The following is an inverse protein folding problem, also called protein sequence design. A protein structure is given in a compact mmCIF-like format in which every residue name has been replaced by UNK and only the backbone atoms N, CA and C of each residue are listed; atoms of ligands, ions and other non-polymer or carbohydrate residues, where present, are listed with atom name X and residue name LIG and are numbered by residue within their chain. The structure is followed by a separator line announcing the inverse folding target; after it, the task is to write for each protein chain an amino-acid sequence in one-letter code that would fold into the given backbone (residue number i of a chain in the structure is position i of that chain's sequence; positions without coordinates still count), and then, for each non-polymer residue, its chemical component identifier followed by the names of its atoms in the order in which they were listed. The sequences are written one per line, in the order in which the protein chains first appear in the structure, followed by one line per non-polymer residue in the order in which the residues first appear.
data_IF_399766834560
#
_entry.id   IF_399766834560
#
_cell.length_a   1.000
_cell.length_b   1.000
_cell.length_c   1.000
_cell.angle_alpha   90.00
_cell.angle_beta   90.00
_cell.angle_gamma   90.00
#
_symmetry.space_group_name_H-M   'P 1'
#
loop_
_entity.id
_entity.type
_entity.pdbx_description
1 polymer ?
#
# COMPACT_ATOMS: atom_id res chain seq x y z
N UNK A 1 -11.78 17.16 -10.17
CA UNK A 1 -11.80 17.61 -8.96
C UNK A 1 -9.92 18.21 -9.03
N UNK A 2 -9.82 19.38 -8.05
CA UNK A 2 -8.62 19.50 -7.60
C UNK A 2 -7.84 18.84 -6.77
N UNK A 3 -6.37 18.62 -6.92
CA UNK A 3 -5.91 17.80 -5.79
C UNK A 3 -4.89 18.27 -5.03
N UNK A 4 -5.11 18.46 -3.73
CA UNK A 4 -3.91 18.55 -3.04
C UNK A 4 -2.97 17.80 -2.80
N UNK A 5 -1.40 18.47 -2.65
CA UNK A 5 -0.60 17.67 -1.95
C UNK A 5 0.03 18.69 -1.35
N UNK A 6 0.47 17.63 0.27
CA UNK A 6 0.83 18.43 1.18
C UNK A 6 2.24 18.65 1.34
N UNK A 7 2.79 19.64 1.65
CA UNK A 7 4.44 20.23 1.23
C UNK A 7 5.04 20.31 2.44
N UNK A 8 6.18 19.68 3.01
CA UNK A 8 7.29 20.46 3.74
C UNK A 8 8.09 21.42 3.08
N UNK A 9 8.44 22.19 3.05
CA UNK A 9 9.15 23.36 2.13
C UNK A 9 10.45 23.58 2.55
N UNK A 10 10.34 23.30 4.20
CA UNK A 10 12.08 23.55 4.92
C UNK A 10 12.73 24.48 4.69
N UNK A 11 11.72 26.02 4.41
CA UNK A 11 12.37 27.30 4.36
C UNK A 11 12.67 27.00 2.46
N UNK A 12 12.71 26.56 1.81
CA UNK A 12 12.30 26.69 0.21
C UNK A 12 11.44 27.14 -0.60
N UNK A 13 11.23 28.03 -1.56
CA UNK A 13 10.10 27.89 -2.30
C UNK A 13 9.74 27.42 -3.37
N UNK A 14 8.75 26.76 -4.02
CA UNK A 14 8.79 26.50 -5.11
C UNK A 14 8.93 27.12 -6.44
N UNK A 15 9.84 26.69 -7.15
CA UNK A 15 10.21 27.84 -8.46
C UNK A 15 9.74 27.36 -9.78
N UNK A 16 9.30 26.21 -9.96
CA UNK A 16 8.33 25.63 -11.30
C UNK A 16 8.01 24.13 -11.30
N UNK A 17 7.01 24.08 -11.80
CA UNK A 17 6.99 22.44 -12.16
C UNK A 17 6.60 21.86 -13.50
N UNK A 18 7.49 21.16 -14.05
CA UNK A 18 7.67 20.87 -15.54
C UNK A 18 6.45 19.20 -16.21
N UNK A 19 6.36 18.87 -16.85
CA UNK A 19 6.08 17.77 -17.13
C UNK A 19 7.43 16.56 -17.62
N UNK A 20 7.16 15.34 -18.01
CA UNK A 20 7.89 14.67 -18.53
C UNK A 20 8.16 15.26 -19.55
N UNK A 21 7.37 15.83 -20.60
CA UNK A 21 8.11 16.09 -22.21
C UNK A 21 8.36 17.76 -22.36
N UNK A 22 9.17 18.50 -20.43
CA UNK A 22 9.41 19.94 -20.46
C UNK A 22 8.60 20.31 -20.75
N UNK A 23 7.43 20.60 -20.80
CA UNK A 23 6.08 21.86 -20.58
C UNK A 23 6.17 22.38 -18.81
N UNK A 24 6.46 23.37 -18.85
CA UNK A 24 6.01 24.12 -17.89
C UNK A 24 5.00 24.54 -17.38
N UNK A 25 4.05 24.45 -16.26
CA UNK A 25 2.83 24.28 -15.67
C UNK A 25 2.89 26.10 -15.61
N UNK A 26 1.77 26.55 -15.05
CA UNK A 26 1.58 27.51 -15.38
C UNK A 26 1.26 28.22 -13.43
N UNK A 27 1.53 29.15 -12.70
CA UNK A 27 1.16 29.00 -11.73
C UNK A 27 -0.07 29.86 -11.63
N UNK A 28 -0.91 30.01 -11.11
CA UNK A 28 -2.40 30.60 -10.52
C UNK A 28 -3.71 29.86 -11.80
N UNK A 29 -3.17 29.06 -12.74
CA UNK A 29 -3.84 28.19 -13.87
C UNK A 29 -4.09 26.62 -13.71
N UNK A 30 -2.76 26.44 -13.38
CA UNK A 30 -2.82 24.67 -13.40
C UNK A 30 -1.75 24.00 -11.82
N UNK A 31 -2.01 25.25 -11.21
CA UNK A 31 -1.41 24.64 -10.16
C UNK A 31 -1.16 26.22 -8.98
N UNK A 32 -1.57 25.89 -7.75
CA UNK A 32 -1.16 27.18 -6.39
C UNK A 32 -0.78 26.13 -5.10
N UNK A 33 0.14 27.09 -4.99
CA UNK A 33 1.22 27.05 -3.97
C UNK A 33 0.24 27.69 -2.49
N UNK A 34 0.90 26.90 -1.24
CA UNK A 34 0.33 27.63 0.05
C UNK A 34 1.24 27.33 1.39
N UNK A 35 1.45 27.97 2.09
CA UNK A 35 2.93 27.89 2.86
C UNK A 35 3.15 26.08 3.59
N UNK A 36 2.12 25.24 3.19
CA UNK A 36 2.12 23.65 3.38
C UNK A 36 1.70 22.90 2.12
N UNK A 37 1.31 22.88 1.19
CA UNK A 37 0.90 22.45 0.13
C UNK A 37 0.90 23.12 -0.96
N UNK A 38 0.83 21.99 -2.22
CA UNK A 38 1.11 22.29 -3.54
C UNK A 38 -0.34 22.15 -3.95
N UNK A 39 -1.28 22.80 -4.81
CA UNK A 39 -2.52 22.37 -5.65
C UNK A 39 -2.66 22.43 -6.56
N UNK A 40 -3.00 21.26 -7.72
CA UNK A 40 -2.96 20.94 -8.57
C UNK A 40 -4.70 21.47 -8.89
N UNK A 41 -5.05 22.60 -9.87
CA UNK A 41 -5.99 22.56 -10.63
C UNK A 41 -6.86 21.43 -11.35
N UNK A 42 -8.19 21.04 -10.90
CA UNK A 42 -9.22 20.25 -11.93
C UNK A 42 -9.23 20.40 -13.31
N UNK A 43 -8.56 21.20 -13.92
CA UNK A 43 -8.60 21.88 -15.44
C UNK A 43 -7.27 20.89 -15.78
N UNK A 44 -6.21 21.38 -15.46
CA UNK A 44 -4.66 20.54 -15.24
C UNK A 44 -5.11 19.05 -15.05
N UNK A 45 -5.44 18.71 -13.99
CA UNK A 45 -5.54 17.23 -14.01
C UNK A 45 -6.47 16.76 -14.65
N UNK A 46 -7.25 16.97 -15.46
CA UNK A 46 -8.97 16.33 -16.30
C UNK A 46 -8.11 15.85 -17.89
N UNK A 47 -6.59 16.74 -18.16
CA UNK A 47 -5.86 16.04 -18.87
C UNK A 47 -5.29 14.97 -19.02
N UNK A 48 -5.19 14.29 -17.89
CA UNK A 48 -4.47 12.46 -17.05
C UNK A 48 -5.91 12.02 -16.74
N UNK A 49 -6.42 12.58 -16.18
CA UNK A 49 -8.07 11.82 -15.04
C UNK A 49 -8.94 11.93 -15.25
N UNK A 50 -10.10 10.70 -15.29
CA UNK A 50 -10.97 10.69 -15.67
C UNK A 50 -11.89 9.44 -15.84
N UNK A 51 -13.09 9.10 -15.64
CA UNK A 51 -13.92 8.39 -15.26
C UNK A 51 -13.92 7.22 -16.51
N UNK A 52 -12.90 7.49 -17.68
CA UNK A 52 -13.31 6.65 -18.64
C UNK A 52 -11.73 6.39 -19.03
N UNK A 53 -10.42 7.08 -18.15
CA UNK A 53 -9.37 7.10 -18.48
C UNK A 53 -8.50 5.89 -17.72
N UNK A 54 -8.10 4.58 -18.51
CA UNK A 54 -7.77 3.40 -17.85
C UNK A 54 -7.02 3.60 -17.16
N UNK A 55 -6.60 2.61 -15.40
CA UNK A 55 -5.81 3.06 -15.00
C UNK A 55 -4.59 2.85 -15.14
N UNK A 56 -3.09 3.32 -14.44
CA UNK A 56 -1.63 3.94 -15.05
C UNK A 56 -1.20 4.80 -14.32
N UNK A 57 -0.07 4.68 -14.72
CA UNK A 57 0.67 6.51 -14.81
C UNK A 57 0.43 6.93 -16.06
N UNK A 58 0.64 8.10 -15.54
CA UNK A 58 0.10 9.55 -16.19
C UNK A 58 1.09 10.18 -17.17
N UNK A 59 1.58 10.71 -15.99
CA UNK A 59 2.24 11.82 -16.19
C UNK A 59 3.35 12.12 -14.85
N UNK A 60 5.04 11.68 -15.17
CA UNK A 60 5.81 12.68 -14.48
C UNK A 60 5.91 13.74 -14.31
N UNK A 61 6.10 14.94 -13.22
CA UNK A 61 6.09 16.18 -13.18
C UNK A 61 7.36 16.07 -11.96
N UNK A 62 8.17 16.87 -12.48
CA UNK A 62 9.40 17.67 -11.52
C UNK A 62 8.99 18.61 -11.24
N UNK A 63 8.96 18.49 -9.58
CA UNK A 63 8.90 20.44 -8.91
C UNK A 63 10.68 20.44 -8.75
N UNK A 64 10.85 21.87 -9.11
CA UNK A 64 11.49 22.61 -8.92
C UNK A 64 11.82 23.67 -7.59
N UNK A 65 13.06 24.22 -7.00
CA UNK A 65 12.70 24.64 -5.50
C UNK A 65 14.25 25.41 -5.89
N UNK A 66 13.75 26.71 -4.82
CA UNK A 66 14.84 27.85 -5.00
C UNK A 66 16.24 27.44 -4.37
N UNK A 67 16.53 26.10 -3.63
CA UNK A 67 17.56 25.53 -3.63
C UNK A 67 17.16 23.95 -3.30
N UNK A 68 18.47 22.96 -3.17
CA UNK A 68 18.09 21.71 -3.46
C UNK A 68 17.78 21.08 -4.49
N UNK A 69 17.76 19.57 -4.39
CA UNK A 69 17.32 18.56 -5.06
C UNK A 69 15.86 19.00 -5.83
N UNK A 70 15.50 18.79 -7.10
CA UNK A 70 14.50 18.51 -7.53
C UNK A 70 13.41 17.38 -7.07
N UNK A 71 12.37 17.20 -6.74
CA UNK A 71 11.19 16.63 -6.79
C UNK A 71 10.08 15.90 -7.77
N UNK A 72 10.37 14.59 -7.96
CA UNK A 72 9.51 14.00 -8.96
C UNK A 72 8.28 13.15 -7.91
N UNK A 73 6.96 13.71 -8.75
CA UNK A 73 5.75 13.23 -8.32
C UNK A 73 5.32 12.63 -9.71
N UNK A 74 4.36 11.44 -9.39
CA UNK A 74 3.59 10.75 -10.41
C UNK A 74 1.79 11.21 -10.25
N UNK A 75 1.25 11.00 -11.26
CA UNK A 75 -0.15 11.47 -11.78
C UNK A 75 -0.57 10.57 -12.01
N UNK A 76 -1.39 9.32 -11.37
CA UNK A 76 -1.68 7.69 -11.49
C UNK A 76 -2.75 8.00 -11.59
N UNK A 77 -3.91 7.42 -12.99
CA UNK A 77 -5.14 7.11 -12.73
C UNK A 77 -4.95 5.46 -12.30
N UNK A 78 -6.08 5.37 -11.14
CA UNK A 78 -6.25 4.53 -10.27
C UNK A 78 -7.69 4.01 -10.03
N UNK A 79 -7.77 2.30 -9.74
CA UNK A 79 -9.00 2.03 -9.57
C UNK A 79 -8.56 0.13 -8.72
N UNK A 80 -9.68 0.07 -8.13
CA UNK A 80 -8.94 -1.15 -6.99
C UNK A 80 -8.87 -2.45 -7.87
N UNK A 81 -7.50 -2.79 -7.72
CA UNK A 81 -6.78 -3.82 -8.30
C UNK A 81 -8.22 -5.18 -8.26
N UNK A 82 -7.53 -6.29 -8.71
CA UNK A 82 -8.49 -7.80 -8.81
C UNK A 82 -7.16 -8.91 -8.75
N UNK A 83 -8.08 -9.97 -7.96
CA UNK A 83 -7.28 -10.63 -8.62
C UNK A 83 -7.49 -11.61 -9.73
N UNK A 84 -6.84 -12.32 -10.56
CA UNK A 84 -7.08 -12.95 -11.53
C UNK A 84 -7.12 -14.38 -11.57
N UNK A 85 -6.48 -14.42 -10.54
CA UNK A 85 -7.12 -16.11 -10.07
C UNK A 85 -6.92 -16.35 -8.83
N UNK A 86 -7.39 -17.40 -7.93
CA UNK A 86 -7.67 -18.03 -6.75
C UNK A 86 -6.55 -19.04 -6.80
N UNK A 87 -5.31 -19.11 -6.49
CA UNK A 87 -3.97 -20.33 -6.53
C UNK A 87 -4.33 -20.84 -5.23
N UNK A 88 -3.95 -22.69 -5.44
CA UNK A 88 -3.63 -23.05 -4.21
C UNK A 88 -2.78 -23.22 -3.47
N UNK A 89 -2.17 -23.50 -2.29
CA UNK A 89 -0.80 -23.44 -1.16
C UNK A 89 -0.78 -24.78 -1.77
N UNK A 90 0.93 -24.59 -1.92
CA UNK A 90 1.82 -25.79 -1.81
C UNK A 90 2.47 -25.80 -0.22
N UNK A 91 1.99 -27.07 0.37
CA UNK A 91 2.71 -26.99 2.10
C UNK A 91 4.73 -27.04 1.40
N UNK A 92 5.13 -25.98 2.01
CA UNK A 92 6.48 -25.50 2.07
C UNK A 92 6.83 -24.84 0.51
N UNK A 93 5.74 -24.01 0.03
CA UNK A 93 5.93 -23.16 -0.81
C UNK A 93 5.60 -21.79 -0.89
N UNK A 94 6.00 -20.98 -1.21
CA UNK A 94 6.01 -19.24 -1.49
C UNK A 94 4.39 -19.36 -2.81
N UNK A 95 3.53 -18.58 -2.32
CA UNK A 95 1.91 -18.93 -2.93
C UNK A 95 2.44 -17.95 -3.67
N UNK A 96 2.31 -17.88 -5.09
CA UNK A 96 1.90 -16.60 -6.01
C UNK A 96 0.62 -16.13 -6.22
N UNK A 97 -0.11 -15.07 -5.65
CA UNK A 97 -1.62 -14.44 -5.88
C UNK A 97 -1.08 -13.37 -7.20
N UNK A 98 -1.62 -13.98 -8.09
CA UNK A 98 -1.40 -12.24 -9.12
C UNK A 98 -2.88 -11.96 -9.18
N UNK A 99 -2.19 -10.63 -9.43
CA UNK A 99 -2.92 -9.66 -9.02
C UNK A 99 -2.70 -8.45 -10.35
N UNK A 100 -4.08 -8.32 -10.99
CA UNK A 100 -3.99 -6.91 -11.95
C UNK A 100 -3.97 -6.37 -11.19
N UNK A 101 -3.16 -4.97 -11.21
CA UNK A 101 -2.92 -3.88 -11.08
C UNK A 101 -4.25 -2.77 -11.67
N UNK A 102 -4.22 -2.45 -10.81
CA UNK A 102 -5.35 -0.72 -11.38
C UNK A 102 -4.57 0.68 -10.78
N UNK A 103 -3.32 0.76 -11.11
CA UNK A 103 -2.69 2.07 -10.47
C UNK A 103 -1.24 2.27 -10.75
N UNK A 104 -0.32 2.27 -9.12
CA UNK A 104 0.82 2.74 -9.19
C UNK A 104 1.12 0.65 -8.62
N UNK A 105 2.12 -0.25 -8.86
CA UNK A 105 2.01 -1.94 -9.29
C UNK A 105 3.07 -1.90 -7.55
N UNK A 106 2.29 -1.75 -6.51
CA UNK A 106 3.31 -1.60 -5.38
C UNK A 106 2.01 -1.37 -3.97
N UNK A 107 2.42 -2.65 -3.59
CA UNK A 107 1.35 -3.32 -2.33
C UNK A 107 1.68 -2.36 -1.05
N UNK A 108 0.91 -2.08 -0.13
CA UNK A 108 0.44 -0.90 0.51
C UNK A 108 1.04 -1.42 1.98
N UNK A 109 -0.16 -2.80 2.36
CA UNK A 109 0.44 -3.59 3.31
C UNK A 109 -0.38 -4.81 3.25
N UNK A 110 0.00 -5.82 3.52
CA UNK A 110 -1.01 -7.27 3.82
C UNK A 110 -1.72 -7.30 5.45
N UNK A 111 -2.81 -7.56 5.68
CA UNK A 111 -3.51 -8.38 6.67
C UNK A 111 -3.76 -9.66 6.45
N UNK A 112 -3.79 -10.33 7.96
CA UNK A 112 -4.70 -11.18 7.55
C UNK A 112 -5.22 -11.77 9.41
N UNK A 113 -6.16 -12.15 8.95
CA UNK A 113 -7.15 -12.67 10.10
C UNK A 113 -7.78 -14.03 9.85
N UNK A 114 -8.21 -15.03 10.32
CA UNK A 114 -8.54 -16.27 11.02
C UNK A 114 -10.50 -15.87 11.21
N UNK A 115 -10.35 -16.64 10.31
CA UNK A 115 -12.42 -16.82 10.48
C UNK A 115 -12.78 -16.43 12.14
N UNK A 116 -12.27 -17.10 13.22
CA UNK A 116 -12.39 -16.42 14.80
C UNK A 116 -12.15 -15.45 15.01
N UNK A 117 -11.16 -14.42 14.25
CA UNK A 117 -10.99 -12.85 14.74
C UNK A 117 -9.43 -13.63 14.72
N UNK A 118 -8.79 -14.48 15.48
CA UNK A 118 -7.30 -14.57 15.59
C UNK A 118 -6.17 -14.13 14.19
N UNK A 119 -5.32 -13.26 14.48
CA UNK A 119 -3.97 -12.90 13.74
C UNK A 119 -2.86 -14.27 13.59
N UNK A 120 -2.47 -13.72 13.01
CA UNK A 120 -1.34 -14.75 12.38
C UNK A 120 0.39 -14.84 12.70
N UNK A 121 0.52 -13.88 13.07
CA UNK A 121 1.90 -14.03 12.54
C UNK A 121 2.61 -13.10 14.26
N UNK A 122 4.04 -12.89 14.05
CA UNK A 122 5.19 -12.42 15.25
C UNK A 122 6.28 -11.66 14.59
N UNK A 123 6.78 -11.27 15.37
CA UNK A 123 8.41 -10.90 15.58
C UNK A 123 9.34 -9.20 14.79
N UNK A 124 9.49 -8.43 15.90
CA UNK A 124 10.44 -7.69 15.91
C UNK A 124 10.57 -6.07 15.00
N UNK A 125 10.42 -4.57 15.96
CA UNK A 125 10.38 -3.56 15.26
C UNK A 125 11.57 -2.47 16.43
N UNK A 126 12.41 -2.50 16.70
CA UNK A 126 13.27 -1.47 17.57
C UNK A 126 14.14 -0.68 17.00
N UNK A 127 14.21 -0.21 15.71
CA UNK A 127 15.04 0.31 14.91
C UNK A 127 14.85 1.27 13.75
N UNK A 128 12.99 1.42 13.82
CA UNK A 128 12.75 2.96 12.80
C UNK A 128 12.86 3.86 13.39
N UNK A 129 13.48 4.75 12.23
CA UNK A 129 12.94 6.38 12.34
C UNK A 129 12.31 6.70 12.04
N UNK A 130 11.76 8.93 12.11
CA UNK A 130 10.76 8.70 12.09
C UNK A 130 10.45 9.31 10.69
N UNK A 131 10.79 9.04 9.60
CA UNK A 131 10.73 9.06 8.23
C UNK A 131 10.10 7.84 7.60
N UNK A 132 9.56 6.80 8.06
CA UNK A 132 8.92 5.79 8.00
C UNK A 132 7.71 5.67 8.32
N UNK A 133 7.22 7.05 8.80
CA UNK A 133 5.57 7.05 9.58
C UNK A 133 4.37 6.47 8.60
N UNK A 134 4.51 6.73 6.94
CA UNK A 134 3.27 5.89 6.79
C UNK A 134 3.85 4.55 6.25
N UNK A 135 4.39 4.53 6.56
CA UNK A 135 5.12 2.57 6.05
C UNK A 135 5.68 2.02 7.12
N UNK A 136 5.19 0.48 7.38
CA UNK A 136 5.47 -0.47 8.19
C UNK A 136 4.66 -1.03 9.69
N UNK A 137 4.39 -1.61 10.36
CA UNK A 137 4.55 -3.16 10.36
C UNK A 137 4.83 -3.38 11.69
N UNK A 138 4.39 -5.07 11.51
CA UNK A 138 4.47 -6.01 12.95
C UNK A 138 3.08 -5.40 13.47
N UNK A 139 2.27 -6.74 14.12
CA UNK A 139 1.10 -7.07 14.41
C UNK A 139 1.16 -8.55 15.35
N UNK A 140 0.71 -9.05 16.34
CA UNK A 140 0.25 -10.21 16.50
C UNK A 140 -0.75 -10.45 17.46
N UNK A 141 -1.01 -11.27 17.77
CA UNK A 141 -2.83 -11.77 17.70
C UNK A 141 -2.97 -12.50 19.41
N UNK A 142 -4.34 -12.56 19.92
CA UNK A 142 -5.11 -13.09 20.66
C UNK A 142 -6.04 -14.05 19.90
N UNK A 143 -6.44 -15.58 20.64
CA UNK A 143 -7.25 -16.28 19.92
C UNK A 143 -8.76 -16.03 20.86
N UNK A 144 -9.59 -16.77 20.61
CA UNK A 144 -11.23 -16.67 21.50
C UNK A 144 -10.80 -17.39 22.91
N UNK A 145 -10.09 -17.74 23.34
CA UNK A 145 -9.90 -18.93 24.76
C UNK A 145 -8.86 -18.00 25.31
N UNK A 146 -8.10 -16.64 24.86
CA UNK A 146 -7.27 -16.15 25.87
C UNK A 146 -5.79 -16.68 26.27
N UNK A 147 -5.56 -17.51 25.10
CA UNK A 147 -3.93 -17.91 25.58
C UNK A 147 -2.83 -16.81 24.61
N UNK A 148 -2.10 -16.02 25.40
CA UNK A 148 -1.12 -15.10 25.07
C UNK A 148 0.25 -15.74 25.03
N UNK A 149 1.27 -15.84 23.76
CA UNK A 149 2.45 -15.62 23.59
C UNK A 149 2.82 -13.85 23.39
N UNK A 150 3.58 -13.87 24.66
CA UNK A 150 4.12 -11.78 24.07
C UNK A 150 5.27 -11.89 22.72
N UNK A 151 4.93 -10.84 22.52
CA UNK A 151 4.60 -9.36 22.66
C UNK A 151 3.64 -8.77 21.30
N UNK A 152 2.56 -8.33 21.90
CA UNK A 152 1.49 -7.78 20.94
C UNK A 152 0.90 -5.96 21.12
N UNK A 153 1.82 -5.44 20.95
CA UNK A 153 1.29 -3.70 21.55
C UNK A 153 0.01 -3.79 20.18
N UNK A 154 -0.09 -4.43 19.01
CA UNK A 154 -0.63 -3.25 17.86
C UNK A 154 -1.91 -3.71 17.65
N UNK A 155 -2.55 -4.99 18.27
CA UNK A 155 -4.33 -5.13 18.56
C UNK A 155 -4.95 -3.91 19.27
N UNK A 156 -3.91 -3.24 19.72
CA UNK A 156 -4.49 -1.57 20.48
C UNK A 156 -4.38 -0.83 19.77
N UNK A 157 -3.42 -0.76 18.30
CA UNK A 157 -3.44 0.41 17.51
C UNK A 157 -4.94 0.83 16.85
N UNK A 158 -4.98 1.57 16.33
CA UNK A 158 -6.00 2.04 14.98
C UNK A 158 -6.42 1.06 14.04
N UNK A 159 -7.35 1.07 13.30
CA UNK A 159 -7.50 -0.26 12.17
C UNK A 159 -6.58 -0.42 11.00
N UNK A 160 -5.72 0.43 11.28
CA UNK A 160 -4.69 1.13 9.52
C UNK A 160 -3.53 0.16 10.29
N UNK A 161 -3.14 -0.34 11.51
CA UNK A 161 -2.25 -1.17 12.13
C UNK A 161 -2.38 -2.34 12.66
N UNK A 162 -3.52 -2.96 12.89
CA UNK A 162 -4.14 -4.26 13.24
C UNK A 162 -4.01 -5.57 12.16
N UNK A 163 -3.38 -6.93 12.75
CA UNK A 163 -3.83 -7.73 11.80
C UNK A 163 -2.05 -7.81 10.41
N UNK A 164 -1.08 -6.96 10.33
CA UNK A 164 -0.44 -6.93 9.39
C UNK A 164 0.69 -8.33 9.51
N UNK A 165 0.99 -8.01 8.18
CA UNK A 165 2.33 -9.26 8.03
C UNK A 165 3.42 -7.82 7.63
N UNK A 166 4.73 -9.01 7.53
CA UNK A 166 6.23 -8.57 7.44
C UNK A 166 6.57 -8.36 6.18
N UNK A 167 7.25 -7.45 5.79
CA UNK A 167 7.47 -7.20 4.43
C UNK A 167 8.49 -8.45 4.30
N UNK A 168 8.71 -8.91 2.98
CA UNK A 168 10.14 -10.13 3.23
C UNK A 168 10.19 -10.86 4.12
N UNK A 169 9.51 -11.26 5.29
CA UNK A 169 9.32 -12.20 6.13
C UNK A 169 8.13 -12.68 5.75
N UNK A 170 6.66 -12.29 5.87
CA UNK A 170 5.95 -13.24 5.37
C UNK A 170 5.16 -12.84 4.15
N UNK A 171 5.27 -11.75 3.85
CA UNK A 171 4.97 -11.39 2.40
C UNK A 171 6.38 -10.25 1.14
N UNK A 172 5.99 -10.78 0.03
CA UNK A 172 6.67 -9.47 -0.98
C UNK A 172 5.92 -9.66 -1.89
N UNK A 173 5.84 -8.72 -2.94
CA UNK A 173 5.50 -8.77 -4.52
C UNK A 173 6.82 -8.52 -5.46
N UNK A 174 6.15 -9.02 -6.49
CA UNK A 174 7.33 -8.51 -7.57
C UNK A 174 6.11 -8.92 -8.74
N UNK A 175 6.50 -8.12 -10.20
CA UNK A 175 5.64 -8.03 -10.88
C UNK A 175 4.39 -8.22 -11.02
N UNK A 176 3.45 -8.89 -11.10
CA UNK A 176 2.17 -8.82 -11.02
C UNK A 176 1.54 -9.90 -9.81
N UNK A 177 2.26 -10.34 -9.14
CA UNK A 177 2.07 -11.37 -7.75
C UNK A 177 2.20 -10.51 -6.57
N UNK A 178 1.75 -10.75 -5.69
CA UNK A 178 1.71 -10.89 -4.25
C UNK A 178 2.20 -12.17 -3.90
N UNK A 179 3.15 -12.39 -3.17
CA UNK A 179 3.86 -13.69 -2.81
C UNK A 179 3.41 -13.69 -1.63
N UNK A 180 2.71 -14.44 -0.69
CA UNK A 180 3.01 -15.08 0.59
C UNK A 180 4.04 -16.56 0.22
N UNK A 181 4.59 -16.04 1.87
CA UNK A 181 5.98 -16.72 1.59
C UNK A 181 5.14 -18.11 2.17
N UNK A 182 6.21 -18.88 2.31
CA UNK A 182 6.29 -20.76 2.80
C UNK A 182 5.78 -20.02 4.04
N UNK A 183 6.52 -19.33 4.70
CA UNK A 183 6.63 -18.90 6.55
C UNK A 183 5.01 -18.83 6.90
N UNK A 184 4.07 -17.46 5.91
CA UNK A 184 3.02 -17.80 6.14
C UNK A 184 2.04 -18.39 6.08
N UNK A 185 2.12 -19.76 4.97
CA UNK A 185 1.62 -20.69 4.67
C UNK A 185 1.60 -21.40 5.78
N UNK A 186 2.89 -21.95 5.97
CA UNK A 186 2.96 -23.09 7.66
C UNK A 186 2.05 -22.15 8.79
N UNK A 187 2.44 -20.76 8.66
CA UNK A 187 1.49 -20.47 10.13
C UNK A 187 -0.14 -20.79 9.88
N UNK A 188 -0.80 -20.40 8.64
CA UNK A 188 -1.88 -20.76 8.53
C UNK A 188 -2.32 -22.71 8.57
N UNK A 189 -1.66 -23.07 7.86
CA UNK A 189 -1.71 -24.92 8.50
C UNK A 189 -1.32 -25.34 9.56
N UNK A 190 -0.61 -24.59 10.32
CA UNK A 190 -0.25 -25.17 12.10
C UNK A 190 -1.66 -24.37 12.63
N UNK A 191 -2.37 -22.93 12.52
CA UNK A 191 -3.46 -22.62 12.89
C UNK A 191 -4.34 -23.55 12.30
N UNK A 192 -4.44 -24.50 11.74
CA UNK A 192 -5.54 -25.26 11.19
C UNK A 192 -7.03 -24.27 11.74
N UNK A 193 -6.72 -23.49 10.59
CA UNK A 193 -8.04 -22.32 10.62
C UNK A 193 -8.45 -21.83 9.51
N UNK A 194 -8.95 -21.44 8.44
CA UNK A 194 -9.10 -20.95 7.15
C UNK A 194 -8.87 -19.15 7.55
N UNK A 195 -8.46 -18.44 6.84
CA UNK A 195 -7.25 -17.39 6.99
C UNK A 195 -7.76 -16.50 5.66
N UNK A 196 -8.44 -15.31 6.18
CA UNK A 196 -8.79 -14.28 5.43
C UNK A 196 -7.39 -13.41 5.09
N UNK A 197 -6.75 -13.06 4.01
CA UNK A 197 -5.75 -11.96 3.39
C UNK A 197 -6.55 -11.17 3.10
N UNK A 198 -6.08 -9.89 3.21
CA UNK A 198 -6.22 -8.59 3.01
C UNK A 198 -5.16 -7.73 2.17
N UNK A 199 -5.09 -7.43 0.99
CA UNK A 199 -3.83 -6.96 0.08
C UNK A 199 -4.61 -5.52 -0.05
N UNK A 200 -3.83 -4.79 0.71
CA UNK A 200 -4.18 -2.98 1.14
C UNK A 200 -3.34 -2.37 -0.38
N UNK A 201 -3.72 -1.97 -1.26
CA UNK A 201 -3.00 -0.49 -2.05
C UNK A 201 -2.87 0.61 -2.19
N UNK A 202 -1.93 1.44 -2.84
CA UNK A 202 -2.03 3.03 -3.37
C UNK A 202 -2.87 3.44 -4.08
N UNK A 203 -3.83 4.72 -3.47
CA UNK A 203 -4.09 4.88 -2.47
C UNK A 203 -4.60 4.35 -1.31
N UNK A 204 -4.06 4.56 0.06
CA UNK A 204 -4.43 3.64 0.92
C UNK A 204 -6.10 4.69 1.46
N UNK A 205 -7.09 4.04 0.69
CA UNK A 205 -8.50 4.30 0.82
C UNK A 205 -9.49 3.17 1.17
N UNK A 206 -10.02 3.15 1.48
CA UNK A 206 -11.18 2.15 1.94
C UNK A 206 -11.78 1.81 0.41
N UNK A 207 -11.76 0.12 0.73
CA UNK A 207 -12.41 -0.27 -0.64
C UNK A 207 -11.18 -0.19 -1.30
N UNK A 208 -9.57 0.13 -1.52
CA UNK A 208 -8.72 0.15 -2.29
C UNK A 208 -7.83 -1.40 -1.65
N UNK A 209 -8.52 -2.76 -1.40
CA UNK A 209 -8.16 -3.54 -1.35
C UNK A 209 -8.80 -4.69 -1.61
N UNK A 210 -7.69 -6.63 -1.83
CA UNK A 210 -8.29 -7.20 -2.33
C UNK A 210 -8.09 -8.28 -1.14
N UNK A 211 -9.17 -9.09 -0.90
CA UNK A 211 -8.70 -10.17 -0.21
C UNK A 211 -9.12 -11.49 -0.78
N UNK A 212 -8.04 -12.41 -0.27
CA UNK A 212 -7.52 -13.80 -0.41
C UNK A 212 -8.02 -14.57 0.64
N UNK A 213 -8.54 -15.88 0.64
CA UNK A 213 -8.79 -16.68 2.03
C UNK A 213 -8.02 -18.00 1.75
N UNK A 214 -7.06 -18.37 2.48
CA UNK A 214 -6.48 -19.84 2.38
C UNK A 214 -7.34 -20.80 3.55
N UNK A 215 -8.19 -21.70 3.34
CA UNK A 215 -8.57 -22.79 3.87
C UNK A 215 -7.61 -24.09 3.95
N UNK A 216 -7.09 -24.46 5.29
CA UNK A 216 -6.10 -25.20 5.18
C UNK A 216 -6.58 -26.68 4.70
N UNK A 217 -8.39 -26.76 5.01
CA UNK A 217 -8.82 -27.98 5.14
C UNK A 217 -9.25 -28.00 2.97
N UNK A 218 -9.09 -26.93 2.53
CA UNK A 218 -9.17 -27.07 0.90
C UNK A 218 -7.53 -27.86 0.86
N UNK A 219 -8.14 -29.08 -0.29
CA UNK A 219 -7.29 -30.28 -0.76
C UNK A 219 -5.51 -29.36 -1.63
N UNK A 220 -4.80 -29.41 -0.82
CA UNK A 220 -3.31 -29.36 -1.72
C UNK A 220 -3.34 -30.22 -2.56
#
# INVERSE_FOLDING_TARGET
MPALLPWLFNGNTLTGITTQTGHALSAGSDYTVSSNAITFKAGFLSDYLGPNVTPGSKANLTLTFSAGAHSNIEVVQWDTPVLVTEPDATPGQDLQIPIQWKGVPVLAAVRAEATDGTILFDDWTQWLGPLQRPVLAAVRAEATDGTILFDDWTQWLGPLQRGRLTFNNHYFWEGSNVILRASAIAAVLELNKAVKFTFEFYPRVAGNSVTYTLDPTDEC
#
